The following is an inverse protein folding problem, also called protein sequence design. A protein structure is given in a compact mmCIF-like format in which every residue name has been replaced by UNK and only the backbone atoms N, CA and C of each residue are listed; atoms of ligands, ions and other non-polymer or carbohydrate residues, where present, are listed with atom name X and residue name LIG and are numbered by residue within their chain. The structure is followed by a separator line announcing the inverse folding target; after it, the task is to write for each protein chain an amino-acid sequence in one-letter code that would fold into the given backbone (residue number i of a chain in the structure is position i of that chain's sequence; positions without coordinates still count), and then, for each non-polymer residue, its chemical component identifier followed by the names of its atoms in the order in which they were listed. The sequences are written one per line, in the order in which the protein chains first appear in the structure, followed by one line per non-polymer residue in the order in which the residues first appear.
data_IF_493380447379
#
_entry.id   IF_493380447379
#
_cell.length_a   1.000
_cell.length_b   1.000
_cell.length_c   1.000
_cell.angle_alpha   90.00
_cell.angle_beta   90.00
_cell.angle_gamma   90.00
#
_symmetry.space_group_name_H-M   'P 1'
#
loop_
_entity.id
_entity.type
_entity.pdbx_description
1 polymer ?
#
# COMPACT_ATOMS: atom_id res chain seq x y z
N UNK A 1 -33.44 -4.78 -42.98
CA UNK A 1 -31.82 -5.06 -42.05
C UNK A 1 -31.93 -5.53 -41.27
N UNK A 2 -31.96 -6.85 -40.67
CA UNK A 2 -32.04 -6.55 -39.07
C UNK A 2 -29.99 -7.10 -38.71
N UNK A 3 -29.46 -6.22 -38.16
CA UNK A 3 -28.24 -6.37 -37.56
C UNK A 3 -28.44 -7.08 -36.37
N UNK A 4 -27.57 -8.39 -36.62
CA UNK A 4 -27.52 -9.26 -35.58
C UNK A 4 -26.12 -8.94 -34.71
N UNK A 5 -26.44 -8.57 -33.62
CA UNK A 5 -25.56 -8.34 -32.63
C UNK A 5 -24.89 -9.37 -32.15
N UNK A 6 -23.92 -10.30 -32.28
CA UNK A 6 -23.36 -11.49 -31.40
C UNK A 6 -23.03 -10.79 -30.14
N UNK A 7 -23.27 -11.56 -29.17
CA UNK A 7 -22.08 -11.38 -27.71
C UNK A 7 -21.07 -12.10 -28.25
N UNK A 8 -20.26 -11.08 -28.20
CA UNK A 8 -18.36 -11.74 -28.05
C UNK A 8 -18.39 -12.23 -26.85
N UNK A 9 -18.66 -13.27 -26.63
CA UNK A 9 -18.13 -14.62 -25.75
C UNK A 9 -16.63 -14.20 -25.58
N UNK A 10 -16.25 -13.28 -24.63
CA UNK A 10 -15.00 -13.02 -24.45
C UNK A 10 -13.65 -13.91 -24.30
N UNK A 11 -13.87 -14.97 -24.60
CA UNK A 11 -13.05 -16.18 -24.26
C UNK A 11 -12.92 -16.15 -25.96
N UNK A 12 -11.87 -15.22 -26.31
CA UNK A 12 -10.83 -15.16 -27.48
C UNK A 12 -9.06 -15.48 -26.91
N UNK A 13 -8.63 -16.75 -27.47
CA UNK A 13 -7.44 -17.07 -26.82
C UNK A 13 -6.25 -15.67 -26.95
N UNK A 14 -6.09 -15.10 -26.61
CA UNK A 14 -4.83 -14.02 -26.37
C UNK A 14 -5.33 -12.79 -26.42
N UNK A 15 -6.62 -12.38 -25.40
CA UNK A 15 -7.06 -11.04 -25.10
C UNK A 15 -6.06 -11.46 -23.96
N UNK A 16 -6.06 -9.96 -23.28
CA UNK A 16 -5.32 -9.27 -21.94
C UNK A 16 -6.32 -9.64 -21.06
N UNK A 17 -6.68 -10.42 -20.10
CA UNK A 17 -7.86 -10.77 -19.09
C UNK A 17 -8.53 -12.03 -19.39
N UNK A 18 -8.13 -12.80 -20.64
CA UNK A 18 -8.68 -14.24 -20.39
C UNK A 18 -8.14 -14.98 -18.94
N UNK A 19 -9.20 -15.27 -18.32
CA UNK A 19 -8.60 -16.26 -17.17
C UNK A 19 -8.68 -17.70 -17.27
N UNK A 20 -9.27 -17.96 -18.95
CA UNK A 20 -9.42 -19.06 -19.15
C UNK A 20 -8.03 -19.47 -19.75
N UNK A 21 -6.78 -18.87 -20.01
CA UNK A 21 -5.39 -19.61 -20.18
C UNK A 21 -4.94 -19.01 -19.00
N UNK A 22 -4.19 -20.05 -17.86
CA UNK A 22 -2.97 -19.66 -16.94
C UNK A 22 -2.19 -18.98 -18.09
N UNK A 23 -1.55 -17.94 -17.37
CA UNK A 23 -0.38 -17.35 -17.95
C UNK A 23 0.63 -18.10 -18.38
N UNK A 24 0.43 -18.30 -19.38
CA UNK A 24 1.70 -19.49 -19.36
C UNK A 24 2.68 -18.32 -20.33
N UNK A 25 3.98 -17.95 -19.69
CA UNK A 25 4.45 -17.14 -20.47
C UNK A 25 5.65 -18.02 -21.13
N UNK A 26 5.39 -18.43 -21.78
CA UNK A 26 6.65 -19.70 -22.22
C UNK A 26 7.92 -19.62 -21.39
N UNK A 27 8.15 -19.38 -20.47
CA UNK A 27 9.00 -19.12 -19.41
C UNK A 27 9.77 -20.56 -19.19
N UNK A 28 10.70 -21.30 -19.31
CA UNK A 28 11.19 -22.34 -19.13
C UNK A 28 11.29 -22.45 -17.36
N UNK A 29 10.81 -23.86 -17.30
CA UNK A 29 10.68 -24.24 -15.71
C UNK A 29 9.76 -25.34 -15.52
N UNK A 30 9.50 -26.14 -14.69
CA UNK A 30 8.39 -26.68 -13.94
C UNK A 30 7.37 -26.32 -13.06
N UNK A 31 6.13 -26.03 -13.95
CA UNK A 31 4.79 -25.70 -13.47
C UNK A 31 4.50 -25.73 -12.08
N UNK A 32 4.86 -27.45 -11.67
CA UNK A 32 4.67 -27.85 -10.68
C UNK A 32 5.12 -27.59 -9.17
N UNK A 33 6.83 -26.80 -9.41
CA UNK A 33 7.15 -25.74 -8.23
C UNK A 33 6.41 -24.72 -8.26
N UNK A 34 5.42 -24.00 -9.45
CA UNK A 34 4.91 -22.54 -9.16
C UNK A 34 4.28 -22.58 -7.84
N UNK A 35 4.64 -21.31 -7.23
CA UNK A 35 4.37 -21.19 -5.56
C UNK A 35 3.00 -20.80 -6.08
N UNK A 36 1.60 -20.68 -4.84
CA UNK A 36 0.22 -20.78 -5.27
C UNK A 36 0.27 -19.80 -4.82
N UNK A 37 -0.75 -18.37 -5.07
CA UNK A 37 -0.95 -17.27 -4.12
C UNK A 37 -1.50 -17.70 -2.53
N UNK A 38 -1.97 -19.01 -2.60
CA UNK A 38 -2.25 -19.94 -1.19
C UNK A 38 -0.96 -19.91 -0.43
N UNK A 39 -0.18 -20.44 -1.33
CA UNK A 39 1.06 -20.80 -0.21
C UNK A 39 1.82 -19.39 0.10
N UNK A 40 1.97 -18.41 -0.52
CA UNK A 40 2.44 -17.28 -0.16
C UNK A 40 2.05 -16.35 0.63
N UNK A 41 0.61 -16.29 0.82
CA UNK A 41 -0.53 -15.94 2.25
C UNK A 41 -0.25 -16.47 3.41
N UNK A 42 0.04 -17.84 3.37
CA UNK A 42 0.20 -18.59 4.32
C UNK A 42 1.51 -18.22 4.74
N UNK A 43 2.68 -18.69 4.17
CA UNK A 43 3.86 -17.81 4.68
C UNK A 43 3.86 -16.32 4.83
N UNK A 44 3.30 -15.55 4.56
CA UNK A 44 3.73 -13.77 4.62
C UNK A 44 2.57 -13.05 5.28
N UNK A 45 1.04 -13.81 5.40
CA UNK A 45 0.01 -13.12 6.18
C UNK A 45 -0.30 -13.50 7.14
N UNK A 46 0.68 -14.46 8.00
CA UNK A 46 -0.39 -14.65 9.07
C UNK A 46 -0.29 -14.09 10.57
N UNK A 47 -0.28 -14.45 11.63
CA UNK A 47 -0.70 -13.90 13.07
C UNK A 47 1.05 -12.90 13.30
N UNK A 48 2.04 -14.02 13.08
CA UNK A 48 2.97 -13.54 13.64
C UNK A 48 3.75 -12.84 12.32
N UNK A 49 3.32 -12.20 11.42
CA UNK A 49 4.19 -11.56 10.60
C UNK A 49 3.79 -10.37 10.65
N UNK A 50 4.98 -8.91 10.64
CA UNK A 50 5.14 -7.65 11.12
C UNK A 50 3.83 -6.60 10.71
N UNK A 51 3.44 -7.04 9.54
CA UNK A 51 2.16 -6.48 8.75
C UNK A 51 1.20 -6.79 9.42
N UNK A 52 0.80 -7.72 10.01
CA UNK A 52 -0.39 -8.82 10.39
C UNK A 52 -0.63 -8.40 11.48
N UNK A 53 0.34 -8.07 12.42
CA UNK A 53 0.19 -7.98 13.91
C UNK A 53 -0.71 -7.28 14.35
N UNK A 54 -1.58 -7.70 15.03
CA UNK A 54 -2.96 -7.02 15.65
C UNK A 54 -2.49 -5.57 16.36
N UNK A 55 -2.52 -4.20 16.32
CA UNK A 55 -2.39 -2.89 17.31
C UNK A 55 -3.85 -2.50 17.67
N UNK A 56 -3.74 -2.35 18.95
CA UNK A 56 -4.84 -1.84 19.47
C UNK A 56 -5.36 -0.16 18.64
N UNK A 57 -6.61 -0.08 18.03
CA UNK A 57 -6.57 0.90 17.47
C UNK A 57 -6.99 1.92 18.87
N UNK A 58 -6.67 3.13 18.21
CA UNK A 58 -6.91 4.65 19.29
C UNK A 58 -8.31 4.53 19.45
N UNK A 59 -9.03 4.81 20.36
CA UNK A 59 -10.47 5.06 20.70
C UNK A 59 -10.99 6.00 19.65
N UNK A 60 -12.64 6.11 19.84
CA UNK A 60 -13.04 6.69 18.39
C UNK A 60 -13.16 8.07 18.31
N UNK A 61 -13.00 8.66 17.13
CA UNK A 61 -12.60 9.99 17.26
C UNK A 61 -11.01 10.07 17.39
N UNK A 62 -10.43 9.79 18.03
CA UNK A 62 -8.86 10.04 18.16
C UNK A 62 -8.23 9.32 16.33
N UNK A 63 -7.09 10.63 16.23
CA UNK A 63 -6.00 9.97 15.28
C UNK A 63 -4.67 9.55 16.39
N UNK A 64 -4.00 8.77 15.75
CA UNK A 64 -2.29 8.64 16.18
C UNK A 64 -1.79 9.95 15.96
N UNK A 65 -1.16 10.31 17.23
CA UNK A 65 -0.37 11.47 17.25
C UNK A 65 0.80 11.35 16.77
N UNK A 66 0.88 12.11 15.46
CA UNK A 66 2.26 11.88 14.69
C UNK A 66 3.39 12.63 15.58
N UNK A 67 3.27 13.93 16.52
CA UNK A 67 4.31 14.49 17.06
C UNK A 67 4.47 13.97 18.17
N UNK A 68 4.01 12.91 18.71
CA UNK A 68 4.35 12.40 20.21
C UNK A 68 5.64 11.88 20.31
N UNK A 69 6.70 11.35 19.52
CA UNK A 69 7.79 11.26 19.50
C UNK A 69 8.49 12.45 19.54
N UNK A 70 8.51 13.41 18.84
CA UNK A 70 9.25 14.03 18.73
C UNK A 70 9.04 15.38 19.57
N UNK A 71 7.68 15.36 20.32
CA UNK A 71 7.50 15.79 21.85
C UNK A 71 8.49 15.25 22.82
N UNK A 72 8.38 14.55 22.65
CA UNK A 72 9.26 14.12 24.24
C UNK A 72 10.88 14.66 23.87
N UNK A 73 11.81 14.93 22.95
CA UNK A 73 12.42 15.65 22.68
C UNK A 73 12.45 17.03 22.45
N UNK A 74 11.48 17.77 21.83
CA UNK A 74 11.39 19.09 21.64
C UNK A 74 10.78 19.63 22.92
N UNK A 75 11.19 21.07 23.16
CA UNK A 75 10.85 21.86 24.09
C UNK A 75 9.39 22.22 24.06
N UNK A 76 8.44 22.79 22.87
CA UNK A 76 7.09 22.95 22.61
C UNK A 76 6.87 22.19 21.37
N UNK A 77 5.40 22.24 21.45
CA UNK A 77 4.55 21.35 20.07
C UNK A 77 5.04 22.21 18.95
N UNK A 78 5.61 23.98 19.01
CA UNK A 78 6.01 24.70 17.58
C UNK A 78 7.05 23.95 16.98
N UNK A 79 8.24 23.60 18.25
CA UNK A 79 9.57 22.89 17.27
C UNK A 79 9.25 21.44 17.13
N UNK A 80 8.53 20.76 17.45
CA UNK A 80 8.32 19.44 17.10
C UNK A 80 7.64 19.77 15.97
N UNK A 81 6.66 20.25 15.77
CA UNK A 81 6.22 20.80 13.96
C UNK A 81 7.58 20.78 13.39
N UNK A 82 8.23 21.59 13.73
CA UNK A 82 8.94 22.58 12.69
C UNK A 82 10.36 21.03 12.55
N UNK A 83 10.81 20.24 13.20
CA UNK A 83 11.54 19.06 12.86
C UNK A 83 10.82 17.71 12.22
N UNK A 84 10.01 17.62 12.33
CA UNK A 84 9.02 16.64 11.60
C UNK A 84 8.98 17.46 9.65
N UNK A 85 8.77 18.78 9.97
CA UNK A 85 8.34 18.99 8.86
C UNK A 85 9.86 19.75 8.19
N UNK A 86 11.09 19.43 8.63
CA UNK A 86 13.11 19.38 7.98
C UNK A 86 13.15 18.18 7.54
N UNK A 87 12.58 17.23 8.38
CA UNK A 87 13.24 16.35 8.05
C UNK A 87 12.23 15.48 6.72
N UNK A 88 10.47 15.91 6.44
CA UNK A 88 10.22 15.65 5.18
C UNK A 88 10.51 16.52 4.03
N UNK A 89 11.27 17.82 4.52
CA UNK A 89 11.76 18.80 3.65
C UNK A 89 12.60 18.30 2.44
N UNK A 90 12.41 18.39 1.30
CA UNK A 90 13.59 18.83 0.34
C UNK A 90 14.66 19.38 0.16
N UNK A 91 15.48 19.41 -0.20
CA UNK A 91 17.20 20.28 -0.65
C UNK A 91 16.71 21.19 -1.07
N UNK A 92 15.78 21.11 -2.24
CA UNK A 92 15.86 22.77 -3.05
C UNK A 92 14.25 23.60 -2.40
N UNK A 93 13.87 23.13 -1.28
CA UNK A 93 12.89 23.38 -1.01
C UNK A 93 12.38 24.94 -0.08
N UNK A 94 11.92 25.35 -0.26
CA UNK A 94 12.04 27.09 0.78
C UNK A 94 12.13 26.41 2.33
N UNK A 95 12.31 26.76 3.24
CA UNK A 95 12.53 26.75 4.99
C UNK A 95 11.14 26.22 5.06
N UNK A 96 10.87 25.12 6.10
CA UNK A 96 9.52 25.44 6.70
C UNK A 96 9.42 26.52 7.56
N UNK A 97 8.06 26.80 8.41
CA UNK A 97 7.99 27.84 9.29
C UNK A 97 6.66 27.56 9.79
N UNK A 98 6.67 27.57 11.28
CA UNK A 98 5.59 27.03 12.06
C UNK A 98 4.87 28.47 12.33
N UNK A 99 3.66 27.69 11.98
CA UNK A 99 2.10 28.19 11.91
C UNK A 99 1.80 28.83 13.37
N UNK A 100 2.06 30.12 13.53
CA UNK A 100 1.86 30.99 14.80
C UNK A 100 -0.05 31.01 14.61
N UNK A 101 -1.08 30.60 15.17
CA UNK A 101 -2.57 30.57 15.02
C UNK A 101 -2.40 31.61 16.96
N UNK A 102 -2.96 33.02 16.70
CA UNK A 102 -3.37 33.72 18.12
C UNK A 102 -4.58 33.40 18.08
#
# INVERSE_FOLDING_TARGET
MADQIVPQDGSQPGVLGDFSQAQDLGQPGHPEDRVSETDVKEAFQNENTPTTRAVEPPPEGEKHDQLAEHLEIAEDRQEALIDESLEESFPASDPPSAKHIT
#
